data_IF_093023361809
#
_entry.id   IF_093023361809
#
_cell.length_a   1.000
_cell.length_b   1.000
_cell.length_c   1.000
_cell.angle_alpha   90.00
_cell.angle_beta   90.00
_cell.angle_gamma   90.00
#
_symmetry.space_group_name_H-M   'P 1'
#
loop_
_entity.id
_entity.type
_entity.pdbx_description
1 polymer ?
#
# COMPACT_ATOMS: atom_id res chain seq x y z
N UNK A 1 0.67 4.27 -31.19
CA UNK A 1 1.85 4.16 -31.25
C UNK A 1 2.63 3.07 -30.12
N UNK A 2 3.47 2.12 -30.54
CA UNK A 2 3.91 1.25 -30.05
C UNK A 2 4.83 1.89 -29.40
N UNK A 3 4.92 1.56 -27.89
CA UNK A 3 6.55 1.45 -26.91
C UNK A 3 7.35 0.74 -27.14
N UNK A 4 8.47 1.62 -26.72
CA UNK A 4 10.00 0.43 -27.16
C UNK A 4 9.83 -0.92 -25.57
N UNK A 5 10.93 -1.19 -26.42
CA UNK A 5 11.10 -2.42 -24.53
C UNK A 5 11.35 -1.50 -23.52
N UNK A 6 12.33 -0.82 -23.27
CA UNK A 6 12.78 0.00 -22.44
C UNK A 6 11.72 0.71 -21.79
N UNK A 7 11.08 1.66 -22.80
CA UNK A 7 9.70 2.97 -22.34
C UNK A 7 8.88 1.70 -21.67
N UNK A 8 8.69 0.45 -21.88
CA UNK A 8 7.43 0.12 -21.69
C UNK A 8 7.79 -0.84 -20.38
N UNK A 9 9.12 -1.22 -19.54
CA UNK A 9 9.70 -2.08 -18.60
C UNK A 9 9.65 -0.43 -17.82
N UNK A 10 10.11 0.73 -18.08
CA UNK A 10 10.23 1.58 -17.11
C UNK A 10 8.89 1.83 -16.88
N UNK A 11 7.20 1.92 -17.51
CA UNK A 11 6.06 2.16 -17.45
C UNK A 11 6.40 1.50 -16.01
N UNK A 12 5.61 -0.43 -16.39
CA UNK A 12 5.71 -1.46 -15.59
C UNK A 12 6.50 -1.59 -13.98
N UNK A 13 7.85 -1.09 -14.10
CA UNK A 13 8.41 -0.84 -12.98
C UNK A 13 8.11 0.76 -11.81
N UNK A 14 7.41 1.66 -12.95
CA UNK A 14 6.98 2.87 -11.94
C UNK A 14 5.62 2.06 -11.76
N UNK A 15 5.23 1.57 -12.27
CA UNK A 15 3.49 0.77 -11.84
C UNK A 15 3.60 0.34 -10.75
N UNK A 16 4.77 -0.90 -10.56
CA UNK A 16 4.69 -1.31 -8.97
C UNK A 16 5.46 -0.82 -7.91
N UNK A 17 6.38 -0.18 -8.45
CA UNK A 17 6.71 0.89 -7.26
C UNK A 17 5.59 2.33 -6.59
N UNK A 18 4.66 2.82 -7.97
CA UNK A 18 3.49 3.50 -7.54
C UNK A 18 2.58 2.56 -6.37
N UNK A 19 2.39 1.63 -6.85
CA UNK A 19 1.21 0.66 -6.13
C UNK A 19 2.19 1.04 -4.08
N UNK A 20 2.83 -0.09 -5.00
CA UNK A 20 3.94 -0.15 -2.97
C UNK A 20 3.66 1.39 -2.70
N UNK A 21 4.25 2.42 -2.89
CA UNK A 21 4.42 3.38 -2.68
C UNK A 21 3.26 4.22 -1.85
N UNK A 22 1.94 4.21 -2.85
CA UNK A 22 0.62 4.57 -2.27
C UNK A 22 -0.04 3.42 -1.44
N UNK A 23 0.27 2.19 -1.27
CA UNK A 23 -0.38 1.30 -0.37
C UNK A 23 0.32 1.43 1.00
N UNK A 24 1.83 1.60 0.98
CA UNK A 24 2.85 2.04 2.55
C UNK A 24 1.77 3.58 2.90
N UNK A 25 1.71 4.52 2.10
CA UNK A 25 1.27 5.95 2.19
C UNK A 25 -0.11 5.65 3.27
N UNK A 26 -1.26 4.84 2.73
CA UNK A 26 -2.63 4.51 2.85
C UNK A 26 -2.40 3.62 4.46
N UNK A 27 -1.66 2.83 4.59
CA UNK A 27 -1.92 1.97 5.27
C UNK A 27 -1.90 2.21 7.02
N UNK A 28 -1.01 3.82 7.22
CA UNK A 28 -1.33 3.49 8.55
C UNK A 28 -2.85 4.27 9.07
N UNK A 29 -3.28 4.77 8.33
CA UNK A 29 -4.83 4.93 8.14
C UNK A 29 -6.12 4.69 7.41
N UNK A 30 -5.39 3.48 7.39
CA UNK A 30 -6.60 2.56 6.34
C UNK A 30 -8.11 2.22 7.95
N UNK A 31 -8.94 1.93 7.49
CA UNK A 31 -10.05 2.28 7.72
C UNK A 31 -11.25 3.73 7.71
N UNK A 32 -11.74 3.69 6.42
CA UNK A 32 -12.42 5.23 6.10
C UNK A 32 -13.63 5.39 6.74
N UNK A 33 -14.33 4.77 7.73
CA UNK A 33 -15.10 5.31 8.89
C UNK A 33 -14.68 6.11 9.86
N UNK A 34 -13.16 5.43 10.30
CA UNK A 34 -12.38 6.31 11.17
C UNK A 34 -11.62 7.04 10.83
N UNK A 35 -10.61 6.70 10.00
CA UNK A 35 -9.64 7.68 9.03
C UNK A 35 -10.57 8.57 8.33
N UNK A 36 -10.96 10.01 8.90
CA UNK A 36 -12.23 10.66 7.48
C UNK A 36 -11.08 11.80 6.75
N UNK A 37 -11.13 12.43 6.49
CA UNK A 37 -10.55 13.61 5.93
C UNK A 37 -10.28 14.39 7.03
N UNK A 38 -11.26 14.98 7.69
CA UNK A 38 -10.83 15.59 9.05
C UNK A 38 -10.00 15.43 9.66
N UNK A 39 -10.30 13.75 10.70
CA UNK A 39 -9.11 13.58 11.17
C UNK A 39 -7.48 13.49 10.75
N UNK A 40 -7.40 12.81 9.54
CA UNK A 40 -6.36 12.74 9.08
C UNK A 40 -5.57 14.41 8.57
N UNK A 41 -6.60 15.36 8.72
CA UNK A 41 -6.42 17.09 8.56
C UNK A 41 -5.84 16.86 10.23
N UNK A 42 -6.41 16.84 10.96
CA UNK A 42 -6.04 17.07 12.94
C UNK A 42 -5.04 16.22 12.98
N UNK A 43 -4.61 14.86 12.33
CA UNK A 43 -3.23 14.33 12.85
C UNK A 43 -1.70 15.13 12.19
N UNK A 44 -1.94 15.53 11.15
CA UNK A 44 -1.34 15.99 10.54
C UNK A 44 -0.61 17.38 10.68
N UNK A 45 -1.53 18.31 11.10
CA UNK A 45 -1.49 19.15 11.90
C UNK A 45 -1.25 19.25 13.38
N UNK A 46 -1.51 18.29 14.24
CA UNK A 46 -0.17 17.48 15.31
C UNK A 46 0.98 17.29 15.06
N UNK A 47 0.91 16.89 13.79
CA UNK A 47 2.36 16.33 13.68
C UNK A 47 3.26 17.48 13.10
N UNK A 48 2.84 18.82 12.57
CA UNK A 48 3.57 19.51 11.95
C UNK A 48 3.69 19.11 10.53
N UNK A 49 3.00 18.48 10.08
CA UNK A 49 3.10 18.06 8.84
C UNK A 49 2.23 18.23 7.77
N UNK A 50 1.44 19.50 7.91
CA UNK A 50 0.77 19.72 6.02
C UNK A 50 2.17 21.09 5.65
N UNK A 51 1.69 20.60 4.22
CA UNK A 51 1.23 19.84 3.30
C UNK A 51 2.08 18.22 3.60
N UNK A 52 1.30 17.22 3.11
CA UNK A 52 1.98 16.13 3.16
C UNK A 52 2.34 15.98 1.90
N UNK A 53 3.82 15.80 2.16
CA UNK A 53 4.85 15.88 1.09
C UNK A 53 5.54 14.53 0.52
N UNK A 54 5.27 13.54 2.34
CA UNK A 54 5.79 12.44 2.05
C UNK A 54 5.16 11.13 3.06
N UNK A 55 5.75 10.32 4.09
CA UNK A 55 4.73 9.43 4.14
C UNK A 55 4.38 10.01 5.81
N UNK A 56 3.33 9.51 6.21
CA UNK A 56 3.05 9.68 7.50
C UNK A 56 4.53 10.08 8.59
N UNK A 57 4.38 10.63 9.48
CA UNK A 57 5.10 10.76 10.14
C UNK A 57 4.36 10.36 11.91
N UNK A 58 5.20 9.51 12.58
CA UNK A 58 4.96 9.02 14.15
C UNK A 58 5.04 10.20 15.08
N UNK A 59 3.66 10.73 15.67
CA UNK A 59 3.81 11.15 16.50
C UNK A 59 4.33 10.67 17.94
N UNK A 60 5.18 11.54 18.43
CA UNK A 60 5.87 11.55 19.62
C UNK A 60 5.83 12.37 20.97
N UNK A 61 5.02 12.39 21.95
CA UNK A 61 4.72 11.16 22.46
C UNK A 61 3.29 10.77 21.83
N UNK A 62 3.39 9.28 21.58
CA UNK A 62 1.92 8.14 20.90
C UNK A 62 0.77 9.24 21.39
N UNK A 63 0.14 8.87 20.31
CA UNK A 63 -1.37 9.77 20.08
C UNK A 63 -2.43 9.46 20.94
N UNK A 64 -3.81 9.86 21.35
CA UNK A 64 -5.14 9.17 22.13
C UNK A 64 -5.19 7.96 21.24
N UNK A 65 -5.47 6.96 21.86
CA UNK A 65 -5.70 6.00 20.79
C UNK A 65 -7.01 5.76 20.48
N UNK A 66 -7.83 6.85 21.33
CA UNK A 66 -9.41 6.60 20.62
C UNK A 66 -9.16 7.62 19.91
N UNK A 67 -8.45 8.78 19.61
CA UNK A 67 -8.44 9.25 17.93
C UNK A 67 -7.74 9.41 17.10
N UNK A 68 -6.89 8.64 17.58
CA UNK A 68 -5.40 8.09 15.99
C UNK A 68 -4.97 6.53 16.46
N UNK A 69 -6.68 6.04 16.15
CA UNK A 69 -6.03 4.18 16.12
C UNK A 69 -5.30 3.93 14.57
N UNK A 70 -4.23 3.97 14.79
CA UNK A 70 -3.50 3.84 13.27
C UNK A 70 -3.52 2.31 13.48
N UNK A 71 -3.24 1.60 12.29
CA UNK A 71 -3.27 -0.06 11.67
C UNK A 71 -1.79 -0.67 12.37
N UNK A 72 -2.17 -1.81 13.04
CA UNK A 72 -1.32 -2.45 13.96
C UNK A 72 0.48 -1.93 13.09
N UNK A 73 0.16 -1.95 11.96
CA UNK A 73 1.73 -2.15 11.36
C UNK A 73 2.23 -0.78 10.87
N UNK A 74 1.30 0.07 11.22
CA UNK A 74 1.96 1.46 11.01
C UNK A 74 3.87 1.65 11.25
N UNK A 75 4.05 1.01 12.35
CA UNK A 75 5.83 1.27 12.33
C UNK A 75 6.52 1.34 11.45
N UNK A 76 6.20 0.31 10.33
CA UNK A 76 6.64 0.03 9.36
C UNK A 76 6.58 0.95 8.03
N UNK A 77 5.37 1.87 8.68
CA UNK A 77 4.83 2.20 6.67
C UNK A 77 5.02 3.80 6.95
N UNK A 78 5.60 4.21 8.34
CA UNK A 78 6.05 5.92 8.81
C UNK A 78 7.26 5.96 8.28
N UNK A 79 6.96 7.63 7.94
CA UNK A 79 8.40 8.13 7.36
C UNK A 79 9.63 7.99 9.09
N UNK A 80 10.29 7.55 8.00
CA UNK A 80 11.91 7.33 8.85
C UNK A 80 12.00 5.87 9.21
N UNK A 81 11.12 5.16 9.21
CA UNK A 81 11.11 3.72 9.57
C UNK A 81 10.60 2.97 8.39
N UNK A 82 10.64 3.19 7.21
CA UNK A 82 10.18 2.28 6.17
C UNK A 82 11.52 1.38 5.78
N UNK A 83 10.95 0.41 5.69
CA UNK A 83 12.88 -0.25 4.88
C UNK A 83 11.60 -2.11 4.06
N UNK A 84 11.51 -1.29 2.99
CA UNK A 84 10.68 -2.19 2.28
C UNK A 84 9.55 -2.24 2.44
N UNK A 85 8.41 -2.87 1.40
CA UNK A 85 7.11 -3.11 1.65
C UNK A 85 6.73 -3.95 2.63
N UNK A 86 6.10 -3.28 3.99
CA UNK A 86 5.39 -4.51 4.86
C UNK A 86 4.18 -5.08 3.89
N UNK A 87 4.09 -6.74 4.64
CA UNK A 87 2.85 -7.35 4.09
C UNK A 87 1.51 -6.57 3.91
N UNK A 88 0.76 -6.69 2.61
CA UNK A 88 -0.46 -5.83 2.62
C UNK A 88 -1.24 -6.63 1.28
N UNK A 89 -2.55 -6.69 1.39
CA UNK A 89 -3.59 -7.79 0.55
C UNK A 89 -3.44 -6.75 -0.98
N UNK A 90 -2.87 -5.37 -1.00
CA UNK A 90 -3.14 -4.53 -2.04
C UNK A 90 -1.53 -4.85 -2.97
N UNK A 91 -0.70 -5.31 -2.28
CA UNK A 91 0.71 -6.22 -2.74
C UNK A 91 0.27 -7.55 -3.08
N UNK A 92 -0.29 -8.14 -2.11
CA UNK A 92 0.07 -9.43 -2.15
C UNK A 92 -1.03 -10.08 -3.66
N UNK A 93 -1.85 -9.71 -3.96
CA UNK A 93 -2.86 -9.76 -5.08
C UNK A 93 -2.47 -9.79 -6.09
N UNK A 94 -1.80 -8.90 -6.49
CA UNK A 94 -0.67 -8.53 -7.57
C UNK A 94 0.67 -9.66 -7.99
N UNK A 95 0.78 -9.61 -6.48
CA UNK A 95 2.00 -11.24 -7.39
C UNK A 95 1.47 -12.37 -6.97
N UNK A 96 0.70 -12.78 -6.48
CA UNK A 96 -0.56 -13.48 -6.99
C UNK A 96 -0.84 -13.75 -8.84
N UNK A 97 -1.65 -12.61 -8.87
CA UNK A 97 -1.85 -12.00 -10.40
C UNK A 97 -0.43 -12.75 -11.27
N UNK A 98 0.38 -12.00 -11.15
CA UNK A 98 2.02 -12.50 -11.75
C UNK A 98 1.74 -14.11 -11.50
N UNK A 99 1.81 -14.43 -10.24
CA UNK A 99 2.37 -16.17 -10.23
C UNK A 99 1.00 -16.90 -10.93
N UNK A 100 -0.34 -16.94 -11.27
CA UNK A 100 -1.39 -16.98 -12.37
C UNK A 100 -1.01 -16.81 -13.82
N UNK A 101 -0.39 -15.42 -14.07
CA UNK A 101 -0.15 -15.68 -15.48
C UNK A 101 1.01 -16.56 -15.66
N UNK A 102 2.21 -16.53 -14.93
CA UNK A 102 3.20 -17.77 -15.13
C UNK A 102 3.06 -19.19 -14.89
N UNK A 103 2.06 -19.25 -14.41
CA UNK A 103 1.22 -21.05 -14.10
C UNK A 103 0.51 -21.57 -15.45
N UNK A 104 -0.72 -20.38 -15.65
CA UNK A 104 -1.66 -20.68 -16.10
C UNK A 104 -2.23 -20.04 -17.47
N UNK A 105 -0.89 -19.21 -17.75
CA UNK A 105 -0.87 -18.17 -18.90
C UNK A 105 -1.87 -17.29 -18.65
N UNK A 106 -2.07 -16.27 -19.73
CA UNK A 106 -3.17 -15.01 -19.93
C UNK A 106 -4.60 -15.73 -20.34
N UNK A 107 -5.29 -16.89 -20.12
CA UNK A 107 -6.42 -17.57 -20.51
C UNK A 107 -6.63 -18.36 -18.97
N UNK A 108 -5.92 -17.89 -17.91
CA UNK A 108 -6.75 -18.59 -16.81
C UNK A 108 -8.22 -18.40 -16.25
N UNK A 109 -8.69 -19.35 -15.85
CA UNK A 109 -10.04 -19.15 -15.48
C UNK A 109 -10.53 -18.68 -13.79
N UNK A 110 -11.45 -17.94 -13.67
CA UNK A 110 -11.84 -18.04 -12.47
C UNK A 110 -11.79 -18.69 -11.53
N UNK A 111 -11.81 -20.10 -11.28
CA UNK A 111 -12.02 -20.94 -10.64
C UNK A 111 -10.24 -21.77 -10.00
N UNK A 112 -9.28 -21.21 -11.12
CA UNK A 112 -7.94 -21.45 -11.07
C UNK A 112 -7.50 -20.16 -10.10
N UNK A 113 -8.01 -18.77 -10.05
CA UNK A 113 -7.94 -17.55 -9.20
C UNK A 113 -8.64 -18.15 -7.60
N UNK A 114 -9.50 -18.66 -7.63
CA UNK A 114 -10.44 -19.41 -6.29
C UNK A 114 -8.96 -19.69 -5.86
N UNK A 115 -8.60 -21.08 -6.51
CA UNK A 115 -7.58 -22.18 -5.70
C UNK A 115 -6.86 -21.60 -5.50
N UNK A 116 -5.85 -20.38 -6.74
CA UNK A 116 -4.60 -19.67 -6.14
C UNK A 116 -5.14 -18.85 -4.61
N UNK A 117 -6.21 -18.46 -4.36
CA UNK A 117 -6.26 -17.52 -3.24
C UNK A 117 -6.06 -18.34 -1.76
N UNK A 118 -6.57 -19.92 -2.11
CA UNK A 118 -6.93 -20.81 -0.92
C UNK A 118 -5.10 -21.21 -0.53
N UNK A 119 -4.48 -21.51 -1.49
CA UNK A 119 -3.15 -21.98 -1.52
C UNK A 119 -1.92 -21.10 -1.33
N UNK A 120 -2.44 -19.73 -1.29
CA UNK A 120 -1.08 -19.07 -1.91
C UNK A 120 -1.30 -17.23 -0.67
N UNK A 121 -2.25 -17.08 -0.39
CA UNK A 121 -2.56 -16.54 0.26
C UNK A 121 -2.98 -16.93 1.94
#
# INVERSE_FOLDING_TARGET
MTLSGSALADRIHGGWLGRIAGNMLGKPVENGEHWTRDRIDRYLRRADALPLTDYLPALEPPPDPVEFELRPEWQQCVRGRIHGSCRDDDVDYSVLGLHLLETYGPGFSTEQVGEMWLLRL
#
